data_IF_115630713511
#
_entry.id   IF_115630713511
#
_cell.length_a   1.000
_cell.length_b   1.000
_cell.length_c   1.000
_cell.angle_alpha   90.00
_cell.angle_beta   90.00
_cell.angle_gamma   90.00
#
_symmetry.space_group_name_H-M   'P 1'
#
loop_
_entity.id
_entity.type
_entity.pdbx_description
1 polymer ?
#
# COMPACT_ATOMS: atom_id res chain seq x y z
N UNK A 1 3.87 -2.59 -10.80
CA UNK A 1 4.26 -2.45 -10.01
C UNK A 1 3.59 -2.34 -8.83
N UNK A 2 3.61 -2.58 -7.76
CA UNK A 2 3.04 -2.20 -6.42
C UNK A 2 4.35 -1.43 -5.47
N UNK A 3 3.65 -0.10 -5.92
CA UNK A 3 4.38 1.33 -5.84
C UNK A 3 4.37 2.08 -4.27
N UNK A 4 2.80 2.21 -3.68
CA UNK A 4 2.43 2.72 -2.40
C UNK A 4 1.83 1.42 -1.71
N UNK A 5 2.14 1.93 -0.46
CA UNK A 5 1.11 0.67 0.36
C UNK A 5 0.69 1.74 1.40
N UNK A 6 -0.83 2.26 1.57
CA UNK A 6 -1.44 3.48 2.18
C UNK A 6 -1.56 2.47 3.66
N UNK A 7 -1.61 3.38 4.91
CA UNK A 7 -2.08 2.78 6.12
C UNK A 7 -3.19 4.21 6.62
N UNK A 8 -4.25 3.82 7.65
CA UNK A 8 -4.88 4.82 8.44
C UNK A 8 -4.71 4.68 9.55
N UNK A 9 -4.18 5.43 10.52
CA UNK A 9 -4.38 5.70 12.14
C UNK A 9 -4.80 6.25 12.56
N UNK A 10 -5.34 6.29 13.93
CA UNK A 10 -5.83 7.44 14.59
C UNK A 10 -4.94 8.77 14.83
N UNK A 11 -3.31 7.90 15.63
CA UNK A 11 -2.30 8.64 15.51
C UNK A 11 -1.35 9.05 14.06
N UNK A 12 -1.48 9.63 13.78
CA UNK A 12 -0.70 10.09 12.71
C UNK A 12 1.29 10.16 13.06
N UNK A 13 0.91 10.82 14.04
CA UNK A 13 3.18 11.21 14.20
C UNK A 13 3.35 9.62 14.71
N UNK A 14 2.83 9.12 16.20
CA UNK A 14 3.41 8.28 16.10
C UNK A 14 3.33 6.97 15.17
N UNK A 15 2.43 6.82 14.69
CA UNK A 15 2.22 5.61 13.69
C UNK A 15 3.42 6.10 12.46
N UNK A 16 3.60 7.33 12.09
CA UNK A 16 4.86 7.52 11.23
C UNK A 16 6.52 7.15 11.88
N UNK A 17 6.54 7.60 13.28
CA UNK A 17 7.67 7.57 14.06
C UNK A 17 8.02 5.95 13.80
N UNK A 18 6.93 5.04 14.69
CA UNK A 18 7.10 3.64 13.94
C UNK A 18 7.49 3.05 12.92
N UNK A 19 7.32 3.27 11.73
CA UNK A 19 7.64 3.20 10.80
C UNK A 19 8.59 3.45 10.42
N UNK A 20 9.26 5.09 10.35
CA UNK A 20 10.52 5.89 10.48
C UNK A 20 11.56 5.15 11.08
N UNK A 21 11.14 4.36 12.70
CA UNK A 21 12.01 4.01 13.62
C UNK A 21 12.25 2.72 12.88
N UNK A 22 11.46 1.77 12.60
CA UNK A 22 11.56 0.37 11.39
C UNK A 22 12.00 0.55 10.00
N UNK A 23 12.33 1.55 9.47
CA UNK A 23 12.74 1.55 8.03
C UNK A 23 14.14 2.16 8.47
N UNK A 24 14.40 2.77 9.29
CA UNK A 24 15.64 3.71 9.70
C UNK A 24 15.64 4.94 8.81
N UNK A 25 14.34 5.61 8.45
CA UNK A 25 14.40 6.29 7.56
C UNK A 25 13.72 7.71 8.30
N UNK A 26 13.49 8.77 7.18
CA UNK A 26 12.65 9.84 7.37
C UNK A 26 11.57 10.27 6.66
N UNK A 27 10.70 11.07 6.68
CA UNK A 27 9.47 11.51 6.04
C UNK A 27 10.24 12.15 4.75
N UNK A 28 9.85 11.78 3.42
CA UNK A 28 10.53 11.91 2.31
C UNK A 28 9.26 13.20 2.04
N UNK A 29 8.03 12.97 2.34
CA UNK A 29 6.55 14.45 1.78
C UNK A 29 5.62 14.36 2.60
N UNK A 30 4.88 15.22 3.05
CA UNK A 30 3.92 15.22 3.50
C UNK A 30 2.84 15.97 2.49
N UNK A 31 1.62 15.43 1.91
CA UNK A 31 1.08 15.86 0.77
C UNK A 31 -0.41 16.80 1.10
N UNK A 32 -0.45 17.98 1.02
CA UNK A 32 -1.53 19.13 1.27
C UNK A 32 -2.79 18.29 0.39
N UNK A 33 -2.24 17.37 -0.53
CA UNK A 33 -3.42 17.45 -1.51
C UNK A 33 -4.61 16.28 -0.95
N UNK A 34 -3.99 15.49 0.02
CA UNK A 34 -4.79 14.76 1.16
C UNK A 34 -5.74 15.40 1.74
N UNK A 35 -5.52 16.84 2.35
CA UNK A 35 -6.44 17.70 2.96
C UNK A 35 -7.92 17.70 2.14
N UNK A 36 -7.90 17.41 0.77
CA UNK A 36 -9.15 17.02 0.20
C UNK A 36 -10.52 16.35 0.60
N UNK A 37 -9.67 15.30 0.81
CA UNK A 37 -10.25 13.62 2.07
C UNK A 37 -10.43 13.93 3.46
N UNK A 38 -9.78 15.53 3.63
CA UNK A 38 -10.19 15.56 5.03
C UNK A 38 -9.10 14.39 6.24
N UNK A 39 -7.72 14.93 5.48
CA UNK A 39 -6.91 13.66 5.79
C UNK A 39 -5.67 14.68 5.98
N UNK A 40 -4.87 14.15 7.00
CA UNK A 40 -3.62 14.61 7.34
C UNK A 40 -2.74 13.27 6.67
N UNK A 41 -1.31 13.35 6.02
CA UNK A 41 -0.47 12.27 5.76
C UNK A 41 1.06 12.40 6.09
N UNK A 42 1.95 11.46 6.11
CA UNK A 42 2.82 11.64 6.20
C UNK A 42 3.93 10.18 4.98
N UNK A 43 4.57 10.54 4.29
CA UNK A 43 5.62 9.44 2.83
C UNK A 43 6.37 9.48 3.51
N UNK A 44 7.02 7.80 3.58
CA UNK A 44 8.26 7.30 3.78
C UNK A 44 8.76 6.55 2.51
N UNK A 45 9.79 6.72 2.33
CA UNK A 45 10.62 5.89 0.67
C UNK A 45 11.08 4.96 1.62
N UNK A 46 10.73 3.85 0.56
CA UNK A 46 11.81 2.08 1.01
C UNK A 46 12.14 1.61 -0.17
N UNK A 47 13.24 1.34 -0.97
CA UNK A 47 14.25 1.22 -2.00
C UNK A 47 13.18 1.47 -3.15
N UNK A 48 12.71 2.56 -3.51
CA UNK A 48 11.93 3.85 -4.29
C UNK A 48 10.89 3.46 -4.30
N UNK A 49 10.12 2.72 -3.36
CA UNK A 49 8.36 2.59 -3.23
C UNK A 49 8.41 3.73 -2.35
N UNK A 50 6.97 3.76 -1.54
CA UNK A 50 7.00 4.37 -1.01
C UNK A 50 5.55 3.76 0.17
N UNK A 51 6.26 4.02 1.62
CA UNK A 51 4.23 3.61 2.92
C UNK A 51 4.06 5.01 3.02
N UNK A 52 2.65 5.01 3.15
CA UNK A 52 1.81 6.29 3.65
C UNK A 52 1.14 6.02 4.65
N UNK A 53 1.33 6.89 5.84
CA UNK A 53 -0.09 6.94 6.82
C UNK A 53 -0.69 8.12 6.83
N UNK A 54 -1.89 7.62 6.49
CA UNK A 54 -2.82 9.07 6.34
C UNK A 54 -4.06 9.10 7.92
N UNK A 55 -4.71 9.98 8.68
CA UNK A 55 -5.20 10.44 9.41
C UNK A 55 -6.02 11.00 9.48
N UNK A 56 -7.38 10.78 9.79
CA UNK A 56 -8.69 11.85 9.87
C UNK A 56 -8.70 13.44 10.44
N UNK A 57 -8.12 14.47 9.82
CA UNK A 57 -8.48 15.62 10.84
C UNK A 57 -9.97 16.23 10.15
N UNK A 58 -10.62 15.38 10.13
CA UNK A 58 -12.00 16.04 9.67
C UNK A 58 -13.49 14.69 10.57
N UNK A 59 -14.45 15.04 10.76
CA UNK A 59 -15.41 14.54 11.46
C UNK A 59 -15.98 13.76 10.31
N UNK A 60 -16.51 12.24 9.87
CA UNK A 60 -17.46 11.70 8.48
C UNK A 60 -16.45 11.47 7.52
N UNK A 61 -15.47 11.46 7.71
CA UNK A 61 -13.93 11.23 6.43
C UNK A 61 -14.26 9.60 5.99
N UNK A 62 -14.19 9.43 5.09
CA UNK A 62 -14.22 7.44 4.69
C UNK A 62 -13.23 7.05 5.61
N UNK A 63 -12.27 7.68 5.67
CA UNK A 63 -10.90 7.12 6.07
C UNK A 63 -11.22 6.63 7.99
N UNK A 64 -12.35 7.94 8.72
CA UNK A 64 -12.22 7.56 9.73
C UNK A 64 -13.77 6.58 10.24
N UNK A 65 -14.42 6.52 8.94
CA UNK A 65 -15.44 5.20 9.18
C UNK A 65 -14.84 3.67 8.67
N UNK A 66 -13.68 3.72 7.70
CA UNK A 66 -13.02 2.28 7.75
C UNK A 66 -12.27 2.37 9.15
N UNK A 67 -11.55 3.09 9.89
CA UNK A 67 -11.20 2.76 11.50
C UNK A 67 -12.36 2.25 12.15
N UNK A 68 -13.52 3.04 12.28
CA UNK A 68 -14.55 2.51 13.23
C UNK A 68 -15.01 0.67 12.57
N UNK A 69 -14.95 0.44 11.05
CA UNK A 69 -15.25 -0.93 10.76
C UNK A 69 -14.36 -1.86 11.23
N UNK A 70 -12.69 -1.59 11.32
CA UNK A 70 -11.49 -2.05 11.50
C UNK A 70 -11.36 -2.12 12.99
N UNK A 71 -12.01 -1.37 13.35
CA UNK A 71 -12.32 -1.41 15.21
C UNK A 71 -10.54 -1.46 15.77
N UNK A 72 -9.76 -0.02 14.81
CA UNK A 72 -8.47 0.20 15.04
C UNK A 72 -7.68 0.64 13.82
N UNK A 73 -6.39 0.93 13.87
CA UNK A 73 -5.49 1.36 13.17
C UNK A 73 -5.32 -0.21 11.65
N UNK A 74 -5.18 0.40 10.50
CA UNK A 74 -5.32 -0.86 9.33
C UNK A 74 -4.88 -0.43 8.02
N UNK A 75 -4.16 -1.09 7.27
CA UNK A 75 -4.06 -0.93 5.68
C UNK A 75 -4.90 -0.93 5.08
N UNK A 76 -5.10 0.30 4.31
CA UNK A 76 -6.26 0.96 3.63
C UNK A 76 -5.75 1.18 2.34
N UNK A 77 -4.96 1.38 1.80
CA UNK A 77 -5.03 1.50 -0.11
C UNK A 77 -3.38 0.48 -0.20
N UNK A 78 -4.17 0.44 -1.91
CA UNK A 78 -2.78 -0.71 -2.38
C UNK A 78 -2.92 0.33 -3.84
N UNK A 79 -1.44 1.12 -4.12
CA UNK A 79 -1.40 1.82 -5.16
C UNK A 79 -0.37 1.28 -6.53
N UNK A 80 -1.08 0.91 -7.66
CA UNK A 80 -0.28 0.72 -8.55
C UNK A 80 0.02 1.39 -9.60
N UNK A 81 1.89 1.06 -9.96
CA UNK A 81 1.78 2.35 -10.90
C UNK A 81 1.90 1.15 -12.11
N UNK A 82 2.16 1.72 -13.37
CA UNK A 82 2.11 0.94 -14.72
C UNK A 82 2.04 2.21 -15.68
N UNK A 83 2.04 1.53 -17.13
CA UNK A 83 2.35 2.31 -18.16
C UNK A 83 1.35 3.29 -18.63
N UNK A 84 0.49 2.86 -18.64
CA UNK A 84 -1.30 3.75 -19.03
C UNK A 84 -2.09 2.84 -18.18
N UNK A 85 -2.27 4.49 -17.29
CA UNK A 85 -4.03 3.95 -16.00
C UNK A 85 -5.16 3.59 -16.69
N UNK A 86 -5.31 4.70 -18.05
CA UNK A 86 -6.56 4.67 -19.01
C UNK A 86 -7.08 3.23 -19.32
N UNK A 87 -6.13 2.39 -19.31
CA UNK A 87 -6.88 0.71 -19.60
C UNK A 87 -7.54 0.27 -18.33
N UNK A 88 -6.98 0.80 -17.18
CA UNK A 88 -8.06 -0.02 -16.16
C UNK A 88 -9.06 0.74 -15.39
N UNK A 89 -9.21 2.21 -16.10
CA UNK A 89 -10.61 2.67 -16.08
C UNK A 89 -11.75 2.27 -17.37
N UNK A 90 -11.43 2.18 -18.43
CA UNK A 90 -12.27 1.15 -19.15
C UNK A 90 -12.79 -0.09 -18.80
N UNK A 91 -11.91 -1.41 -18.30
CA UNK A 91 -11.86 -2.40 -17.53
C UNK A 91 -12.73 -2.05 -16.34
N UNK A 92 -13.00 -1.07 -15.49
CA UNK A 92 -13.63 -0.73 -14.29
C UNK A 92 -14.70 -0.51 -14.79
N UNK A 93 -15.33 0.09 -16.08
CA UNK A 93 -16.40 0.39 -16.53
C UNK A 93 -17.04 -0.78 -16.83
N UNK A 94 -16.44 -1.66 -17.72
CA UNK A 94 -16.96 -2.87 -18.50
C UNK A 94 -17.25 -3.81 -17.03
N UNK A 95 -16.43 -3.27 -16.08
CA UNK A 95 -16.74 -4.70 -15.04
C UNK A 95 -17.85 -4.47 -13.88
N UNK A 96 -18.03 -2.74 -14.08
CA UNK A 96 -19.39 -2.15 -13.06
C UNK A 96 -18.36 -1.40 -12.07
N UNK A 97 -17.16 -1.04 -11.91
CA UNK A 97 -16.58 -1.13 -10.65
C UNK A 97 -16.59 0.91 -10.33
N UNK A 98 -17.32 1.18 -9.75
CA UNK A 98 -16.88 2.72 -9.07
C UNK A 98 -15.42 2.70 -9.24
N UNK A 99 -15.26 4.44 -9.77
CA UNK A 99 -14.26 4.99 -9.51
C UNK A 99 -14.44 6.02 -8.97
N UNK A 100 -14.30 6.21 -7.60
CA UNK A 100 -14.33 6.81 -6.04
C UNK A 100 -13.68 8.44 -6.55
N UNK A 101 -12.34 8.29 -7.02
CA UNK A 101 -11.62 9.83 -7.18
C UNK A 101 -10.57 9.38 -8.57
N UNK A 102 -10.61 10.44 -9.51
CA UNK A 102 -9.56 10.23 -10.94
C UNK A 102 -9.20 11.96 -10.85
N UNK A 103 -8.06 11.24 -11.38
CA UNK A 103 -7.49 12.75 -11.97
C UNK A 103 -6.76 12.31 -13.21
N UNK A 104 -6.81 13.12 -13.88
CA UNK A 104 -6.00 13.91 -15.33
C UNK A 104 -5.14 15.03 -14.67
N UNK A 105 -3.64 15.20 -14.59
CA UNK A 105 -2.64 16.34 -14.72
C UNK A 105 -2.68 16.40 -15.93
N UNK A 106 -2.20 18.27 -16.44
CA UNK A 106 -2.21 18.46 -17.61
C UNK A 106 -0.56 17.83 -17.84
N UNK A 107 0.18 17.38 -17.23
CA UNK A 107 1.69 17.00 -17.16
C UNK A 107 1.83 15.82 -17.56
N UNK A 108 0.17 15.23 -17.61
CA UNK A 108 0.33 13.44 -18.24
C UNK A 108 0.35 12.50 -16.98
N UNK A 109 -0.04 13.01 -15.63
CA UNK A 109 -0.70 12.34 -15.14
C UNK A 109 -1.96 11.76 -15.01
N UNK A 110 -2.11 9.87 -14.38
CA UNK A 110 -3.36 9.63 -14.60
C UNK A 110 -3.27 8.98 -13.10
N UNK A 111 -4.23 8.84 -12.73
CA UNK A 111 -4.76 8.09 -11.35
C UNK A 111 -6.13 7.97 -11.44
N UNK A 112 -6.47 6.74 -10.61
CA UNK A 112 -7.83 6.38 -10.03
C UNK A 112 -8.19 5.52 -8.99
N UNK A 113 -8.48 5.80 -7.73
CA UNK A 113 -9.22 5.31 -6.60
C UNK A 113 -9.84 4.16 -7.40
N UNK A 114 -10.08 3.06 -7.25
CA UNK A 114 -11.41 2.07 -7.31
C UNK A 114 -12.39 1.93 -6.05
N UNK A 115 -13.39 1.71 -6.09
CA UNK A 115 -14.27 1.76 -4.71
C UNK A 115 -13.90 0.22 -4.05
N UNK A 116 -13.48 0.28 -2.91
CA UNK A 116 -12.94 -1.23 -2.31
C UNK A 116 -14.50 -2.36 -2.04
N UNK A 117 -15.65 -1.61 -2.10
CA UNK A 117 -16.94 -2.75 -2.33
C UNK A 117 -16.74 -3.37 -3.50
N UNK A 118 -16.57 -2.43 -4.82
CA UNK A 118 -16.61 -3.25 -5.69
C UNK A 118 -15.43 -3.78 -6.51
N UNK A 119 -14.26 -3.24 -6.13
CA UNK A 119 -12.92 -4.15 -6.63
C UNK A 119 -12.65 -5.39 -5.31
N UNK A 120 -13.13 -5.28 -4.41
CA UNK A 120 -12.84 -6.47 -3.44
C UNK A 120 -11.93 -5.89 -2.33
N UNK A 121 -11.80 -5.93 -0.91
CA UNK A 121 -10.83 -5.44 -0.17
C UNK A 121 -10.41 -4.48 0.60
N UNK A 122 -9.20 -3.47 -0.02
CA UNK A 122 -9.15 -2.24 0.20
C UNK A 122 -9.26 -1.57 -0.94
N UNK A 123 -9.41 -0.34 -0.92
CA UNK A 123 -9.17 0.78 -1.86
C UNK A 123 -7.63 0.19 -2.66
N UNK A 124 -8.03 0.31 -3.95
CA UNK A 124 -6.79 -0.01 -5.10
C UNK A 124 -6.86 1.34 -5.80
N UNK A 125 -5.98 1.59 -5.94
CA UNK A 125 -5.33 3.03 -7.25
C UNK A 125 -4.67 1.77 -8.05
N UNK A 126 -4.97 2.54 -9.64
CA UNK A 126 -3.88 2.48 -10.53
C UNK A 126 -3.37 3.33 -11.12
N UNK A 127 -2.07 3.81 -11.65
CA UNK A 127 -1.92 5.07 -11.85
C UNK A 127 -0.64 5.00 -12.87
N UNK A 128 -0.39 6.03 -13.53
CA UNK A 128 0.64 6.20 -14.58
C UNK A 128 1.16 7.83 -14.51
N UNK A 129 2.26 7.80 -14.57
CA UNK A 129 3.24 9.18 -14.27
C UNK A 129 3.70 9.59 -15.91
N UNK A 130 3.56 10.36 -15.59
CA UNK A 130 4.50 11.56 -17.03
C UNK A 130 5.97 11.07 -17.58
N UNK A 131 6.66 9.65 -17.52
CA UNK A 131 7.73 9.30 -17.60
C UNK A 131 7.56 7.66 -18.47
N UNK A 132 8.27 7.67 -19.21
CA UNK A 132 8.45 6.09 -20.27
C UNK A 132 9.46 5.02 -19.48
N UNK A 133 9.92 5.81 -18.26
CA UNK A 133 10.82 4.87 -17.53
C UNK A 133 10.10 4.24 -16.17
N UNK A 134 8.74 4.17 -16.17
CA UNK A 134 8.70 3.83 -15.30
C UNK A 134 8.60 3.04 -13.89
N UNK A 135 9.48 1.74 -14.80
CA UNK A 135 9.95 0.80 -14.07
C UNK A 135 11.15 0.82 -13.41
N UNK A 136 11.73 1.96 -13.60
CA UNK A 136 13.21 2.22 -13.02
C UNK A 136 12.62 2.92 -11.39
N UNK A 137 13.15 1.99 -10.45
CA UNK A 137 12.52 2.21 -8.99
C UNK A 137 12.64 3.47 -8.36
N UNK A 138 13.87 4.07 -9.26
CA UNK A 138 14.00 6.14 -8.67
C UNK A 138 12.84 6.69 -10.11
N UNK A 139 12.00 6.57 -10.69
CA UNK A 139 11.68 7.25 -11.45
C UNK A 139 10.55 7.93 -10.74
N UNK A 140 9.81 9.21 -11.36
CA UNK A 140 9.28 10.18 -10.84
C UNK A 140 7.57 9.68 -10.43
N UNK A 141 7.37 10.13 -8.96
CA UNK A 141 6.69 9.87 -8.53
C UNK A 141 5.69 11.21 -8.07
N UNK A 142 4.11 11.19 -9.01
CA UNK A 142 3.57 12.65 -8.11
C UNK A 142 3.09 12.69 -6.77
N UNK A 143 3.17 12.05 -6.03
CA UNK A 143 2.18 11.96 -5.35
C UNK A 143 3.66 11.32 -3.87
N UNK A 144 5.01 11.73 -4.08
CA UNK A 144 5.74 12.22 -3.18
C UNK A 144 6.62 13.40 -3.41
N UNK A 145 5.68 14.12 -4.06
CA UNK A 145 6.58 15.63 -4.43
C UNK A 145 7.75 15.65 -5.25
N UNK A 146 8.15 16.50 -5.30
CA UNK A 146 9.71 16.75 -6.35
C UNK A 146 10.80 16.51 -5.74
N UNK A 147 10.58 16.21 -4.28
CA UNK A 147 12.03 16.37 -3.19
C UNK A 147 12.74 14.92 -2.77
N UNK A 148 11.88 13.97 -2.63
CA UNK A 148 11.80 13.07 -2.32
C UNK A 148 13.00 11.99 -2.37
N UNK A 149 13.61 12.42 -3.72
CA UNK A 149 14.81 11.53 -4.19
C UNK A 149 16.15 13.07 -3.45
N UNK A 150 16.05 14.18 -2.58
CA UNK A 150 17.40 15.18 -2.34
C UNK A 150 17.76 14.38 -1.36
N UNK A 151 17.01 13.61 -0.34
CA UNK A 151 17.79 12.92 0.68
C UNK A 151 18.55 11.60 0.16
N UNK A 152 19.29 11.00 1.66
CA UNK A 152 19.85 9.51 0.80
C UNK A 152 18.27 8.50 0.83
N UNK A 153 18.91 7.55 -0.31
CA UNK A 153 17.62 6.61 -0.66
C UNK A 153 17.64 5.68 0.30
N UNK A 154 17.25 4.56 1.00
CA UNK A 154 16.73 3.71 1.47
C UNK A 154 16.55 3.06 0.84
N UNK A 155 17.88 2.71 0.71
CA UNK A 155 18.40 0.96 -0.46
C UNK A 155 18.28 0.06 0.25
N UNK A 156 18.42 -0.19 1.62
CA UNK A 156 18.35 -0.92 2.72
C UNK A 156 17.35 -2.06 2.48
N UNK A 157 16.15 -1.36 2.41
CA UNK A 157 14.71 -2.00 2.24
C UNK A 157 13.93 -1.68 0.73
N UNK A 158 12.92 -2.83 0.74
CA UNK A 158 12.46 -3.44 -0.39
C UNK A 158 11.13 -3.80 0.25
N UNK A 159 9.85 -3.07 -0.55
CA UNK A 159 8.98 -3.38 -0.07
C UNK A 159 8.64 -5.11 -1.76
N UNK A 160 7.64 -5.87 -1.06
CA UNK A 160 8.40 -7.24 -2.00
C UNK A 160 6.80 -7.90 -1.86
N UNK A 161 6.15 -7.64 -1.08
CA UNK A 161 4.54 -8.21 -1.04
C UNK A 161 3.80 -7.65 0.02
N UNK A 162 2.56 -7.99 -0.51
CA UNK A 162 1.53 -7.98 0.87
C UNK A 162 0.88 -9.25 0.91
N UNK A 163 -0.12 -9.34 2.05
CA UNK A 163 -1.29 -10.35 2.27
C UNK A 163 -2.43 -9.95 2.33
N UNK A 164 -3.34 -10.45 1.47
CA UNK A 164 -5.06 -10.07 2.01
C UNK A 164 -5.73 -11.01 2.91
N UNK A 165 -6.43 -10.85 4.02
CA UNK A 165 -7.09 -11.72 4.70
C UNK A 165 -8.49 -11.22 4.36
N UNK A 166 -9.00 -12.67 4.07
CA UNK A 166 -10.22 -12.62 3.32
C UNK A 166 -11.41 -13.62 3.55
N UNK A 167 -12.70 -12.86 3.69
CA UNK A 167 -14.16 -13.62 3.02
C UNK A 167 -13.90 -14.53 2.34
N UNK A 168 -13.57 -14.70 0.71
CA UNK A 168 -13.70 -15.47 0.07
C UNK A 168 -11.73 -15.50 -1.70
N UNK A 169 -11.19 -15.90 -0.42
CA UNK A 169 -10.06 -15.54 -0.88
C UNK A 169 -9.74 -15.91 -2.38
N UNK A 170 -10.33 -17.21 -2.70
CA UNK A 170 -10.29 -17.98 -4.47
C UNK A 170 -11.23 -16.73 -5.10
N UNK A 171 -12.09 -16.07 -4.88
CA UNK A 171 -13.07 -15.22 -5.74
C UNK A 171 -12.06 -14.13 -5.73
N UNK A 172 -11.56 -13.21 -4.70
CA UNK A 172 -10.97 -11.83 -4.55
C UNK A 172 -9.23 -12.13 -5.98
N UNK A 173 -8.72 -12.85 -5.34
CA UNK A 173 -7.87 -13.09 -6.04
C UNK A 173 -7.31 -13.79 -7.91
N UNK A 174 -9.13 -14.36 -8.07
CA UNK A 174 -9.25 -13.90 -9.17
C UNK A 174 -10.24 -12.99 -9.90
N UNK A 175 -10.60 -12.24 -9.28
CA UNK A 175 -11.24 -10.85 -9.38
C UNK A 175 -9.63 -10.04 -9.70
N UNK A 176 -8.47 -9.54 -8.89
CA UNK A 176 -7.83 -8.61 -8.41
C UNK A 176 -6.79 -9.29 -10.01
N UNK A 177 -6.48 -10.62 -10.25
CA UNK A 177 -5.87 -11.33 -11.35
C UNK A 177 -6.44 -10.76 -12.80
N UNK A 178 -7.26 -10.49 -13.00
CA UNK A 178 -7.92 -10.40 -13.78
C UNK A 178 -7.81 -8.84 -13.96
N UNK A 179 -8.67 -8.30 -13.21
CA UNK A 179 -8.23 -6.66 -13.03
C UNK A 179 -7.08 -6.06 -13.03
N UNK A 180 -6.13 -6.44 -13.14
CA UNK A 180 -4.38 -6.18 -12.75
C UNK A 180 -3.75 -6.32 -13.53
N UNK A 181 -4.47 -7.70 -14.87
CA UNK A 181 -3.58 -8.72 -15.55
C UNK A 181 -2.63 -9.15 -15.42
N UNK A 182 -2.45 -9.22 -13.45
CA UNK A 182 -1.48 -10.17 -13.07
C UNK A 182 -1.65 -12.12 -13.35
N UNK A 183 -0.53 -12.55 -13.60
CA UNK A 183 -0.72 -14.19 -13.50
C UNK A 183 -1.07 -14.75 -11.82
N UNK A 184 -1.86 -15.24 -12.03
CA UNK A 184 -2.83 -16.10 -10.88
C UNK A 184 -1.83 -17.61 -10.84
N UNK A 185 -1.38 -17.97 -9.55
CA UNK A 185 -0.78 -18.98 -9.11
C UNK A 185 -1.75 -19.58 -8.00
N UNK A 186 -1.49 -20.26 -7.48
CA UNK A 186 -1.55 -21.29 -6.22
C UNK A 186 -0.29 -21.36 -5.66
N UNK A 187 -0.55 -21.01 -4.27
CA UNK A 187 0.98 -21.68 -3.61
C UNK A 187 0.50 -21.91 -1.91
N UNK A 188 0.92 -23.16 -1.53
CA UNK A 188 0.26 -23.70 -0.30
C UNK A 188 -1.58 -23.58 0.13
N UNK A 189 -1.98 -23.77 -0.96
CA UNK A 189 -3.51 -23.68 -0.89
C UNK A 189 -3.82 -21.96 -1.29
N UNK A 190 -2.75 -20.90 -1.34
CA UNK A 190 -3.76 -19.79 -1.19
C UNK A 190 -3.47 -19.06 -2.59
N UNK A 191 -4.46 -18.42 -3.16
CA UNK A 191 -4.29 -17.64 -4.55
C UNK A 191 -2.53 -16.76 -4.41
N UNK A 192 -1.82 -16.52 -5.21
CA UNK A 192 -1.21 -15.56 -5.16
C UNK A 192 -0.80 -14.92 -6.55
N UNK A 193 -0.97 -13.66 -6.32
CA UNK A 193 -0.48 -12.60 -7.71
C UNK A 193 0.59 -12.07 -7.82
N UNK A 194 1.43 -12.60 -8.64
CA UNK A 194 2.54 -12.26 -9.07
C UNK A 194 2.75 -11.10 -10.11
N UNK A 195 3.62 -10.10 -9.58
CA UNK A 195 4.10 -9.08 -10.64
C UNK A 195 5.66 -8.89 -10.74
N UNK A 196 6.17 -8.54 -10.98
CA UNK A 196 7.62 -8.29 -11.34
C UNK A 196 8.48 -8.20 -10.77
N UNK A 197 8.24 -7.42 -9.37
CA UNK A 197 9.23 -7.24 -7.92
C UNK A 197 8.50 -7.62 -6.67
N UNK A 198 6.70 -8.09 -6.69
CA UNK A 198 6.32 -8.20 -5.43
C UNK A 198 4.93 -9.59 -5.53
N UNK A 199 4.84 -9.84 -4.66
CA UNK A 199 3.65 -10.95 -4.55
C UNK A 199 2.58 -9.93 -3.72
N UNK A 200 1.18 -10.50 -4.30
CA UNK A 200 0.15 -10.53 -3.27
C UNK A 200 -0.46 -11.85 -2.75
N UNK A 201 -0.86 -12.24 -2.11
CA UNK A 201 -1.41 -13.39 -1.48
C UNK A 201 -2.58 -13.60 -0.81
N UNK A 202 -3.32 -14.27 -0.91
CA UNK A 202 -4.86 -14.17 -0.51
C UNK A 202 -4.91 -15.51 0.44
N UNK A 203 -5.29 -15.21 1.39
CA UNK A 203 -5.56 -16.07 2.86
C UNK A 203 -7.12 -16.19 3.04
N UNK A 204 -7.89 -17.21 3.57
CA UNK A 204 -9.11 -17.25 4.49
C UNK A 204 -8.38 -16.43 5.44
N UNK A 205 -9.38 -15.72 6.12
CA UNK A 205 -10.01 -14.50 6.93
C UNK A 205 -10.38 -15.68 7.97
N UNK A 206 -10.22 -16.53 9.37
CA UNK A 206 -10.88 -17.29 10.59
C UNK A 206 -11.67 -16.45 11.12
N UNK A 207 -11.29 -15.15 11.45
CA UNK A 207 -11.65 -14.33 13.12
C UNK A 207 -12.25 -12.91 12.83
N UNK A 208 -12.13 -12.28 11.23
CA UNK A 208 -13.06 -10.72 11.29
C UNK A 208 -14.49 -10.95 10.68
N UNK A 209 -14.56 -11.74 9.86
CA UNK A 209 -15.29 -11.44 8.82
C UNK A 209 -15.16 -10.41 8.08
N UNK A 210 -14.08 -9.81 7.56
CA UNK A 210 -14.07 -8.79 6.88
C UNK A 210 -12.66 -9.43 5.77
N UNK A 211 -12.34 -8.50 4.53
CA UNK A 211 -11.64 -8.40 3.60
C UNK A 211 -10.57 -7.47 4.01
N UNK A 212 -9.41 -7.59 4.11
CA UNK A 212 -8.05 -6.40 4.63
C UNK A 212 -7.12 -6.70 4.33
N UNK A 213 -6.36 -5.64 4.53
CA UNK A 213 -4.81 -5.72 3.87
C UNK A 213 -4.23 -5.92 5.39
N UNK A 214 -3.47 -7.59 5.51
CA UNK A 214 -3.15 -8.07 7.04
C UNK A 214 -1.79 -8.12 7.24
N UNK A 215 -0.79 -8.35 6.26
CA UNK A 215 0.53 -8.27 5.95
C UNK A 215 0.95 -7.63 5.08
N UNK A 216 2.07 -7.13 5.26
CA UNK A 216 3.52 -6.49 4.23
C UNK A 216 4.55 -7.57 4.68
N UNK A 217 5.45 -7.87 3.00
CA UNK A 217 6.55 -8.13 3.55
C UNK A 217 7.69 -7.06 2.87
N UNK A 218 8.46 -6.62 3.84
CA UNK A 218 10.18 -5.81 3.54
C UNK A 218 11.30 -6.27 3.67
N UNK A 219 12.01 -6.80 2.33
CA UNK A 219 12.91 -7.19 2.62
C UNK A 219 14.03 -6.33 2.91
N UNK A 220 14.60 -6.88 3.53
CA UNK A 220 16.24 -5.97 3.82
C UNK A 220 17.14 -6.76 3.63
N UNK A 221 18.16 -5.60 2.78
CA UNK A 221 19.13 -6.45 2.01
C UNK A 221 20.56 -6.44 2.70
N UNK A 222 20.53 -5.91 4.11
CA UNK A 222 21.77 -6.07 4.72
C UNK A 222 21.19 -6.97 6.35
N UNK A 223 21.76 -7.92 6.25
CA UNK A 223 21.79 -8.90 7.70
C UNK A 223 21.76 -8.31 9.01
N UNK A 224 23.11 -7.56 8.86
CA UNK A 224 23.46 -7.07 10.54
C UNK A 224 22.16 -5.89 10.61
N UNK A 225 21.87 -5.08 9.74
CA UNK A 225 20.43 -4.54 10.00
C UNK A 225 19.55 -5.00 10.64
N UNK A 226 18.82 -6.07 9.56
CA UNK A 226 17.90 -7.18 10.04
C UNK A 226 18.04 -7.59 11.57
N UNK A 227 19.17 -8.27 11.73
CA UNK A 227 19.44 -9.10 13.05
C UNK A 227 18.93 -7.58 14.39
N UNK A 228 19.79 -6.54 13.92
CA UNK A 228 19.44 -5.05 15.05
C UNK A 228 18.25 -5.16 14.98
N UNK A 229 17.44 -4.78 14.05
CA UNK A 229 15.66 -4.61 14.05
C UNK A 229 15.14 -5.69 14.69
N UNK A 230 15.35 -6.79 14.25
CA UNK A 230 14.70 -8.06 14.88
C UNK A 230 14.90 -8.13 16.40
N UNK A 231 16.44 -7.28 16.77
CA UNK A 231 16.53 -7.92 18.25
C UNK A 231 15.77 -6.96 18.82
N UNK A 232 15.48 -5.65 18.53
CA UNK A 232 14.83 -4.71 19.11
C UNK A 232 13.41 -4.52 19.05
N UNK A 233 12.65 -5.02 17.98
CA UNK A 233 11.52 -5.53 18.31
C UNK A 233 11.00 -7.13 19.08
N UNK A 234 11.85 -8.07 19.43
CA UNK A 234 11.53 -9.19 19.92
C UNK A 234 12.19 -8.88 21.20
N UNK A 235 12.80 -8.13 21.57
CA UNK A 235 13.15 -7.46 23.47
C UNK A 235 11.77 -7.14 23.73
N UNK A 236 11.04 -6.23 23.22
CA UNK A 236 9.57 -5.86 23.19
C UNK A 236 8.62 -6.45 24.02
N UNK A 237 8.81 -8.17 23.39
CA UNK A 237 7.69 -9.45 23.37
C UNK A 237 6.81 -9.43 22.42
N UNK A 238 7.13 -8.59 21.49
CA UNK A 238 6.29 -8.70 19.94
C UNK A 238 7.07 -10.09 19.22
N UNK A 239 6.03 -11.11 19.63
CA UNK A 239 6.42 -12.37 18.65
C UNK A 239 6.08 -12.10 16.93
N UNK A 240 4.76 -11.72 16.96
CA UNK A 240 4.94 -10.89 15.48
C UNK A 240 5.24 -9.46 15.21
N UNK A 241 5.92 -9.17 14.75
CA UNK A 241 5.76 -7.12 14.45
C UNK A 241 4.73 -6.80 13.71
N UNK A 242 3.76 -5.74 14.51
CA UNK A 242 2.45 -5.41 14.07
C UNK A 242 2.44 -4.38 14.49
N UNK A 243 2.42 -3.47 12.93
CA UNK A 243 2.30 -1.91 13.20
C UNK A 243 1.13 -1.33 12.55
N UNK A 244 0.55 -0.13 13.20
CA UNK A 244 -0.67 0.09 12.09
C UNK A 244 -1.82 -0.93 12.29
N UNK A 245 -1.72 -1.80 13.07
CA UNK A 245 -2.89 -3.13 13.06
C UNK A 245 -2.54 -4.14 12.03
N UNK A 246 -1.24 -3.79 10.79
CA UNK A 246 -0.92 -5.03 9.87
C UNK A 246 0.45 -5.59 10.24
N UNK A 247 0.48 -6.89 9.90
CA UNK A 247 1.60 -8.00 10.55
C UNK A 247 2.88 -7.60 9.47
N UNK A 248 4.54 -6.78 9.87
CA UNK A 248 5.19 -6.73 9.14
C UNK A 248 6.12 -7.49 8.88
N UNK A 249 6.14 -8.45 8.20
CA UNK A 249 7.37 -9.86 7.67
C UNK A 249 8.48 -9.11 7.18
N UNK A 250 9.95 -9.12 8.03
CA UNK A 250 11.00 -8.91 7.48
C UNK A 250 11.68 -9.76 6.85
N UNK A 251 12.28 -10.03 5.94
CA UNK A 251 12.70 -11.10 4.88
C UNK A 251 13.98 -10.73 4.12
#
# INVERSE_FOLDING_TARGET
RLRQICFVAHDLEKTLDQFCDLLQAELCFRDPGVGHFGLANGLIEVGGDFLEVVSPTEEGTTAGRYLDRMKGDSGYMLIFQCENAQIYREKAEELNIRQVWTTNLENGVIATHFHPKDIGGVIMSVDSMNNENWKNKYSHWQWAGTDWMTSKVNDSFAIIGAEMSCVSPDELSRKWSSFLKLPLSKKNQHGVIKGEDFEIRFSKDSDKGLTYLSEIDIKIKDEDIKEEIISKYRISGNLSLKLCGTKINLL
#
